data_IF_590946108644
#
_entry.id   IF_590946108644
#
_cell.length_a   1.000
_cell.length_b   1.000
_cell.length_c   1.000
_cell.angle_alpha   90.00
_cell.angle_beta   90.00
_cell.angle_gamma   90.00
#
_symmetry.space_group_name_H-M   'P 1'
#
loop_
_entity.id
_entity.type
_entity.pdbx_description
1 polymer ?
#
# COMPACT_ATOMS: atom_id res chain seq x y z
N UNK A 1 11.89 0.71 22.24
CA UNK A 1 10.07 1.27 22.73
C UNK A 1 9.42 1.23 21.55
N UNK A 2 8.71 1.07 21.39
CA UNK A 2 7.27 0.74 20.05
C UNK A 2 7.46 2.52 19.70
N UNK A 3 6.80 3.00 18.80
CA UNK A 3 6.42 4.45 18.78
C UNK A 3 5.15 5.03 19.21
N UNK A 4 5.02 5.64 19.89
CA UNK A 4 3.41 6.10 20.45
C UNK A 4 2.90 7.21 19.66
N UNK A 5 1.92 7.20 19.47
CA UNK A 5 0.91 7.84 19.33
C UNK A 5 1.33 9.39 19.40
N UNK A 6 2.02 10.14 21.02
CA UNK A 6 2.02 11.70 20.80
C UNK A 6 3.45 11.43 20.09
N UNK A 7 4.75 10.77 19.76
CA UNK A 7 6.01 10.86 19.19
C UNK A 7 5.47 10.31 17.88
N UNK A 8 4.17 10.13 17.36
CA UNK A 8 4.07 10.21 15.76
C UNK A 8 3.74 11.78 15.46
N UNK A 9 2.49 12.12 16.25
CA UNK A 9 2.26 13.67 16.24
C UNK A 9 3.55 14.90 15.92
N UNK A 10 4.34 14.44 16.73
CA UNK A 10 5.44 15.39 17.31
C UNK A 10 6.25 15.03 16.03
N UNK A 11 6.45 13.89 15.54
CA UNK A 11 8.03 13.85 14.03
C UNK A 11 7.10 14.09 12.86
N UNK A 12 5.74 13.80 12.82
CA UNK A 12 4.97 13.95 11.49
C UNK A 12 4.76 15.81 11.65
N UNK A 13 4.42 16.42 12.41
CA UNK A 13 4.19 17.97 12.90
C UNK A 13 3.19 18.18 12.73
N UNK A 14 2.61 19.44 11.58
CA UNK A 14 1.43 20.31 11.78
C UNK A 14 0.82 20.23 10.06
N UNK A 15 1.76 19.46 9.72
CA UNK A 15 1.64 19.25 7.87
C UNK A 15 0.44 18.32 7.87
N UNK A 16 -0.46 18.57 6.68
CA UNK A 16 -1.80 17.75 6.16
C UNK A 16 -1.46 16.81 5.24
N UNK A 17 -1.79 15.72 4.99
CA UNK A 17 -1.38 14.89 4.09
C UNK A 17 -1.66 15.77 2.74
N UNK A 18 -2.17 16.39 2.22
CA UNK A 18 -2.93 16.93 1.19
C UNK A 18 -1.41 17.95 0.94
N UNK A 19 -0.83 18.58 1.64
CA UNK A 19 0.54 19.20 1.91
C UNK A 19 1.90 18.67 1.95
N UNK A 20 1.56 16.93 2.30
CA UNK A 20 2.69 16.12 1.81
C UNK A 20 2.78 15.62 0.75
N UNK A 21 1.73 15.81 0.15
CA UNK A 21 1.61 14.92 -1.26
C UNK A 21 1.49 16.40 -2.31
N UNK A 22 1.57 17.29 -2.39
CA UNK A 22 1.59 18.22 -3.29
C UNK A 22 2.68 17.79 -4.59
N UNK A 23 1.79 17.60 -5.62
CA UNK A 23 2.63 17.60 -7.05
C UNK A 23 3.54 18.97 -6.60
N UNK A 24 4.97 18.69 -6.62
CA UNK A 24 5.68 20.06 -6.37
C UNK A 24 5.79 21.24 -7.11
N UNK A 25 5.00 20.83 -8.66
CA UNK A 25 5.43 21.47 -9.78
C UNK A 25 3.77 21.65 -10.38
N UNK A 26 2.72 22.20 -10.12
CA UNK A 26 1.92 23.18 -10.42
C UNK A 26 2.78 24.54 -10.10
N UNK A 27 2.65 24.68 -11.82
CA UNK A 27 3.08 26.26 -12.33
C UNK A 27 1.78 26.81 -11.37
N UNK A 28 2.79 28.45 -11.42
CA UNK A 28 2.29 29.31 -10.89
C UNK A 28 0.72 29.15 -11.32
N UNK A 29 0.32 29.27 -12.81
CA UNK A 29 -0.72 28.96 -13.75
C UNK A 29 -1.56 27.83 -13.71
N UNK A 30 -1.30 26.83 -12.46
CA UNK A 30 -1.91 25.80 -12.43
C UNK A 30 -1.89 24.60 -13.68
N UNK A 31 -0.70 24.85 -14.33
CA UNK A 31 -0.63 23.81 -15.06
C UNK A 31 0.23 22.70 -14.59
N UNK A 32 0.33 21.27 -14.91
CA UNK A 32 1.33 20.47 -14.98
C UNK A 32 1.88 19.85 -16.54
N UNK A 33 3.41 19.30 -15.91
CA UNK A 33 4.38 18.81 -16.55
C UNK A 33 3.74 17.50 -17.20
N UNK A 34 3.96 17.28 -18.81
CA UNK A 34 4.07 16.37 -18.93
C UNK A 34 4.46 14.76 -17.88
N UNK A 35 5.48 15.18 -17.00
CA UNK A 35 5.78 14.00 -16.18
C UNK A 35 5.14 14.05 -15.04
N UNK A 36 4.64 14.97 -14.58
CA UNK A 36 3.39 15.45 -13.59
C UNK A 36 2.01 14.39 -13.66
N UNK A 37 2.19 14.45 -14.98
CA UNK A 37 0.83 13.89 -15.66
C UNK A 37 1.04 12.30 -15.28
N UNK A 38 1.99 12.23 -15.93
CA UNK A 38 2.94 10.83 -15.94
C UNK A 38 2.72 10.05 -14.79
N UNK A 39 2.72 11.02 -13.56
CA UNK A 39 3.10 10.35 -11.97
C UNK A 39 1.39 10.12 -11.62
N UNK A 40 0.57 11.31 -11.85
CA UNK A 40 -1.05 11.06 -12.53
C UNK A 40 -1.36 9.83 -12.39
N UNK A 41 -1.09 9.02 -13.34
CA UNK A 41 -1.61 8.03 -14.21
C UNK A 41 -1.15 6.88 -13.51
N UNK A 42 0.54 6.84 -13.47
CA UNK A 42 1.08 5.99 -12.66
C UNK A 42 0.78 5.52 -10.92
N UNK A 43 0.03 6.47 -10.28
CA UNK A 43 -0.54 6.49 -8.94
C UNK A 43 -2.47 5.95 -9.32
N UNK A 44 -3.24 6.71 -10.35
CA UNK A 44 -4.25 5.73 -10.62
C UNK A 44 -4.53 4.29 -11.13
N UNK A 45 -3.58 4.38 -12.05
CA UNK A 45 -3.23 2.77 -12.42
C UNK A 45 -2.58 1.98 -11.28
N UNK A 46 -2.16 2.22 -10.95
CA UNK A 46 -1.39 1.38 -9.28
C UNK A 46 -2.49 1.01 -8.77
N UNK A 47 -2.96 2.15 -8.20
CA UNK A 47 -4.56 2.33 -7.25
C UNK A 47 -5.20 1.05 -7.57
N UNK A 48 -5.68 1.42 -9.32
CA UNK A 48 -6.91 0.82 -9.68
C UNK A 48 -6.26 -0.93 -9.86
N UNK A 49 -4.83 -1.58 -9.74
CA UNK A 49 -4.71 -2.69 -9.78
C UNK A 49 -4.58 -3.56 -8.55
N UNK A 50 -4.66 -2.31 -7.29
CA UNK A 50 -5.04 -3.07 -5.75
C UNK A 50 -6.36 -3.72 -6.11
N UNK A 51 -7.23 -3.47 -6.84
CA UNK A 51 -8.98 -4.16 -7.02
C UNK A 51 -8.66 -5.09 -8.44
N UNK A 52 -7.69 -4.57 -9.13
CA UNK A 52 -8.46 -5.79 -10.44
C UNK A 52 -7.22 -6.24 -11.13
N UNK A 53 -6.83 -7.59 -11.49
CA UNK A 53 -5.61 -8.30 -12.10
C UNK A 53 -5.48 -7.44 -13.61
N UNK A 54 -4.02 -7.88 -13.83
CA UNK A 54 -3.50 -6.85 -14.81
C UNK A 54 -2.44 -6.40 -14.52
N UNK A 55 -2.05 -5.63 -13.73
CA UNK A 55 -0.61 -5.31 -12.84
C UNK A 55 0.06 -6.44 -13.05
N UNK A 56 1.86 -6.13 -12.29
CA UNK A 56 2.25 -7.08 -12.11
C UNK A 56 2.85 -8.10 -10.83
N UNK A 57 1.70 -7.52 -10.18
CA UNK A 57 1.29 -8.54 -8.82
C UNK A 57 -0.58 -8.91 -9.03
N UNK A 58 -0.65 -10.06 -8.06
CA UNK A 58 -2.19 -10.08 -7.91
C UNK A 58 -2.82 -8.86 -7.14
N UNK A 59 -4.44 -8.77 -7.35
CA UNK A 59 -4.82 -7.90 -6.73
C UNK A 59 -4.65 -7.82 -5.17
N UNK A 60 -4.59 -6.71 -4.76
CA UNK A 60 -4.12 -6.89 -2.81
C UNK A 60 -5.59 -6.86 -1.62
N UNK A 61 -6.58 -6.00 -2.79
CA UNK A 61 -8.04 -6.71 -2.10
C UNK A 61 -9.40 -7.63 -3.10
N UNK A 62 -9.69 -8.33 -2.47
CA UNK A 62 -10.78 -9.12 -2.48
C UNK A 62 -11.62 -8.89 -2.72
N UNK A 63 -12.59 -7.70 -3.85
CA UNK A 63 -13.81 -7.28 -3.50
C UNK A 63 -14.42 -8.52 -3.00
N UNK A 64 -15.37 -8.45 -2.07
CA UNK A 64 -16.14 -9.35 -1.50
C UNK A 64 -17.54 -8.75 -2.54
N UNK A 65 -17.47 -9.91 -3.63
CA UNK A 65 -18.65 -10.23 -4.33
C UNK A 65 -19.75 -8.91 -4.30
N UNK A 66 -19.73 -8.54 -5.39
CA UNK A 66 -20.92 -8.14 -6.29
C UNK A 66 -20.77 -6.29 -5.75
N UNK A 67 -19.77 -5.65 -6.07
CA UNK A 67 -19.94 -4.25 -6.84
C UNK A 67 -19.30 -4.74 -8.42
N UNK A 68 -20.00 -4.98 -8.84
CA UNK A 68 -20.04 -4.92 -10.55
C UNK A 68 -19.14 -3.14 -11.21
N UNK A 69 -19.71 -2.28 -9.54
CA UNK A 69 -19.30 -0.92 -9.90
C UNK A 69 -18.10 -0.72 -9.66
N UNK A 70 -17.68 -1.33 -8.85
CA UNK A 70 -16.06 -1.08 -8.43
C UNK A 70 -15.01 -1.53 -9.39
N UNK A 71 -15.01 -2.45 -9.91
CA UNK A 71 -14.89 -3.07 -10.47
C UNK A 71 -14.54 -2.27 -12.69
N UNK A 72 -15.82 -2.10 -12.34
CA UNK A 72 -16.01 -1.21 -13.51
C UNK A 72 -15.10 0.06 -13.60
N UNK A 73 -15.46 0.83 -12.21
CA UNK A 73 -14.59 2.24 -12.60
C UNK A 73 -12.89 2.13 -12.43
N UNK A 74 -12.37 1.00 -11.85
CA UNK A 74 -10.95 0.66 -12.38
C UNK A 74 -10.68 0.16 -13.80
N UNK A 75 -11.47 -0.55 -14.30
CA UNK A 75 -11.39 -0.67 -15.71
C UNK A 75 -11.39 0.26 -16.54
N UNK A 76 -12.50 1.45 -16.35
CA UNK A 76 -12.68 2.80 -17.07
C UNK A 76 -11.55 3.30 -16.82
N UNK A 77 -10.75 3.70 -15.20
CA UNK A 77 -9.87 4.30 -15.05
C UNK A 77 -8.57 3.67 -15.87
N UNK A 78 -8.27 2.54 -15.98
CA UNK A 78 -7.10 1.89 -16.88
C UNK A 78 -7.29 2.43 -18.35
N UNK A 79 -8.71 2.25 -18.91
CA UNK A 79 -8.77 2.73 -20.39
C UNK A 79 -8.44 4.47 -20.51
N UNK A 80 -8.88 5.09 -19.98
CA UNK A 80 -8.98 6.31 -19.36
C UNK A 80 -7.42 6.73 -19.59
N UNK A 81 -6.49 6.10 -18.66
CA UNK A 81 -4.74 6.23 -18.63
C UNK A 81 -4.58 5.85 -19.49
N UNK A 82 -4.44 4.86 -20.10
CA UNK A 82 -3.94 4.47 -21.52
C UNK A 82 -4.65 5.24 -22.59
N UNK A 83 -5.88 5.81 -22.71
CA UNK A 83 -5.38 6.64 -23.96
C UNK A 83 -4.53 7.77 -23.94
N UNK A 84 -4.84 8.49 -22.47
CA UNK A 84 -3.83 9.30 -22.08
C UNK A 84 -2.35 9.19 -22.59
N UNK A 85 -2.10 8.54 -22.12
CA UNK A 85 -0.27 7.72 -22.76
C UNK A 85 -0.57 7.94 -23.94
N UNK A 86 -1.33 7.45 -24.64
CA UNK A 86 -1.10 7.32 -25.80
C UNK A 86 -1.23 9.07 -26.51
N UNK A 87 -2.18 9.68 -25.78
CA UNK A 87 -2.15 11.28 -26.45
C UNK A 87 -0.87 11.90 -25.73
N UNK A 88 0.01 11.00 -24.71
CA UNK A 88 1.10 11.83 -24.34
C UNK A 88 2.03 11.93 -25.33
N UNK A 89 2.48 10.44 -25.36
CA UNK A 89 3.81 9.63 -26.13
C UNK A 89 3.15 9.59 -27.53
N UNK A 90 2.04 9.99 -28.28
CA UNK A 90 1.79 9.65 -29.60
C UNK A 90 2.61 11.02 -30.55
N UNK A 91 2.92 10.57 -31.67
CA UNK A 91 3.72 11.57 -32.69
C UNK A 91 2.60 13.00 -32.84
N UNK A 92 3.34 13.95 -32.75
CA UNK A 92 2.89 15.04 -33.03
C UNK A 92 1.84 14.93 -34.40
N UNK A 93 0.27 15.03 -34.43
CA UNK A 93 -0.65 15.30 -35.27
C UNK A 93 -0.18 16.21 -36.07
N UNK A 94 0.08 16.47 -37.45
CA UNK A 94 0.17 16.96 -38.48
C UNK A 94 -1.11 17.96 -39.18
N UNK A 95 -2.02 17.03 -38.59
CA UNK A 95 -2.95 17.16 -39.42
C UNK A 95 -4.28 17.91 -37.83
N UNK A 96 -4.05 17.86 -36.56
CA UNK A 96 -4.71 18.57 -35.91
C UNK A 96 -4.04 19.65 -35.28
N UNK A 97 -2.64 19.96 -35.54
CA UNK A 97 -1.51 20.89 -34.74
C UNK A 97 -1.18 20.03 -33.27
N UNK A 98 -1.41 18.55 -33.08
CA UNK A 98 -1.58 18.26 -31.18
C UNK A 98 -1.01 17.37 -31.13
N UNK A 99 0.30 17.59 -30.87
CA UNK A 99 0.56 16.77 -29.71
C UNK A 99 0.29 17.72 -28.40
N UNK A 100 -0.46 17.61 -27.89
CA UNK A 100 -0.90 18.62 -26.83
C UNK A 100 -0.02 18.87 -26.04
N UNK A 101 0.49 20.10 -26.21
CA UNK A 101 1.45 20.60 -24.79
C UNK A 101 -0.45 21.25 -24.36
N UNK A 102 -1.77 20.54 -24.28
CA UNK A 102 -2.29 20.88 -23.32
C UNK A 102 -3.22 19.42 -22.90
N UNK A 103 -2.67 18.37 -23.18
CA UNK A 103 -3.10 16.98 -22.66
C UNK A 103 -2.78 16.88 -21.20
N UNK A 104 -1.33 17.88 -21.03
CA UNK A 104 -1.03 18.18 -19.36
C UNK A 104 -2.50 19.00 -18.95
N UNK A 105 -3.15 19.75 -19.36
CA UNK A 105 -4.09 20.54 -19.44
C UNK A 105 -5.42 20.41 -19.17
N UNK A 106 -5.42 19.09 -19.26
CA UNK A 106 -6.91 18.33 -19.49
C UNK A 106 -7.98 18.84 -18.07
N UNK A 107 -8.47 19.70 -17.88
CA UNK A 107 -8.80 20.13 -16.49
C UNK A 107 -10.37 18.78 -16.33
N UNK A 108 -10.89 18.25 -16.96
CA UNK A 108 -11.65 16.98 -16.71
C UNK A 108 -10.45 16.26 -15.96
N UNK A 109 -9.65 15.62 -17.02
CA UNK A 109 -8.13 14.71 -16.43
C UNK A 109 -7.73 15.03 -14.78
N UNK A 110 -7.77 16.63 -14.71
CA UNK A 110 -6.89 16.67 -13.40
C UNK A 110 -8.21 16.68 -12.31
N UNK A 111 -9.26 17.30 -12.47
CA UNK A 111 -10.72 16.93 -11.42
C UNK A 111 -10.81 15.29 -10.90
N UNK A 112 -10.28 14.74 -12.00
CA UNK A 112 -10.54 13.22 -11.17
C UNK A 112 -9.73 12.70 -10.05
N UNK A 113 -8.74 13.65 -9.69
CA UNK A 113 -8.08 13.46 -8.44
C UNK A 113 -8.39 15.07 -7.59
N UNK A 114 -9.09 15.26 -7.51
CA UNK A 114 -9.51 16.19 -6.02
C UNK A 114 -10.65 15.73 -5.40
N UNK A 115 -11.15 16.62 -4.75
CA UNK A 115 -11.74 16.45 -3.04
C UNK A 115 -12.99 15.83 -3.22
N UNK A 116 -13.97 15.52 -2.72
CA UNK A 116 -15.15 14.43 -3.01
C UNK A 116 -16.34 15.77 -3.06
N UNK A 117 -16.30 17.09 -2.99
CA UNK A 117 -17.05 18.02 -3.55
C UNK A 117 -17.17 18.47 -4.87
N UNK A 118 -16.28 17.59 -5.48
CA UNK A 118 -16.07 17.28 -7.00
C UNK A 118 -17.10 16.73 -7.56
N UNK A 119 -17.57 15.87 -7.06
CA UNK A 119 -18.66 14.87 -7.23
C UNK A 119 -20.00 15.61 -7.62
N UNK A 120 -20.29 16.17 -6.32
CA UNK A 120 -21.92 17.13 -6.37
C UNK A 120 -21.83 18.62 -7.32
N UNK A 121 -20.83 18.72 -7.71
CA UNK A 121 -20.71 19.95 -8.70
C UNK A 121 -21.67 19.72 -10.23
N UNK A 122 -22.04 18.98 -10.84
CA UNK A 122 -22.20 19.21 -12.08
C UNK A 122 -22.97 17.50 -12.08
N UNK A 123 -24.47 17.45 -13.09
CA UNK A 123 -24.60 15.87 -13.54
C UNK A 123 -23.64 15.47 -14.75
N UNK A 124 -23.00 16.68 -15.46
CA UNK A 124 -21.50 16.32 -16.74
C UNK A 124 -20.41 15.81 -16.06
N UNK A 125 -20.54 15.04 -14.43
CA UNK A 125 -19.09 14.22 -14.06
C UNK A 125 -19.57 13.17 -14.12
N UNK A 126 -20.40 12.49 -15.10
CA UNK A 126 -20.41 10.90 -14.94
C UNK A 126 -19.16 10.54 -15.32
N UNK A 127 -18.09 11.01 -15.74
CA UNK A 127 -16.79 10.76 -15.99
C UNK A 127 -15.73 11.02 -15.21
N UNK A 128 -15.60 10.38 -14.17
CA UNK A 128 -14.76 10.93 -12.90
C UNK A 128 -14.39 9.48 -12.01
N UNK A 129 -14.01 8.56 -13.21
CA UNK A 129 -14.00 7.03 -12.32
C UNK A 129 -12.73 7.09 -11.47
N UNK A 130 -11.92 7.56 -11.23
CA UNK A 130 -10.71 7.83 -9.85
C UNK A 130 -11.30 8.28 -8.79
N UNK A 131 -12.05 9.32 -8.91
CA UNK A 131 -12.23 10.23 -8.06
C UNK A 131 -13.59 9.18 -7.52
N UNK A 132 -14.80 8.61 -8.38
CA UNK A 132 -15.76 7.74 -7.44
C UNK A 132 -15.63 6.59 -6.91
N UNK A 133 -14.20 6.25 -7.34
CA UNK A 133 -13.14 4.61 -6.86
C UNK A 133 -13.07 5.38 -5.34
N UNK A 134 -12.43 6.13 -5.76
CA UNK A 134 -11.40 7.12 -4.43
C UNK A 134 -12.53 7.24 -2.88
N UNK A 135 -13.90 8.00 -3.27
CA UNK A 135 -14.71 8.18 -2.19
C UNK A 135 -16.33 6.92 -1.75
N UNK A 136 -15.89 6.31 -2.83
CA UNK A 136 -16.89 5.22 -2.79
C UNK A 136 -17.09 4.85 -1.24
N UNK A 137 -17.38 4.65 0.05
CA UNK A 137 -18.03 4.64 0.94
C UNK A 137 -16.89 2.62 1.46
N UNK A 138 -17.72 1.97 0.86
CA UNK A 138 -16.95 0.23 0.67
C UNK A 138 -15.49 0.51 0.42
N UNK A 139 -15.14 1.00 -0.57
CA UNK A 139 -13.64 1.14 -1.13
C UNK A 139 -12.73 1.63 -0.51
N UNK A 140 -13.57 3.02 -0.17
CA UNK A 140 -12.77 3.80 0.54
C UNK A 140 -12.07 3.37 2.47
N UNK A 141 -13.12 2.78 2.80
CA UNK A 141 -13.20 2.15 4.40
C UNK A 141 -12.35 0.76 3.80
N UNK A 142 -12.14 -0.39 3.43
CA UNK A 142 -11.03 -1.35 2.85
C UNK A 142 -10.07 -0.59 2.67
N UNK A 143 -9.33 0.56 1.81
CA UNK A 143 -8.43 1.15 1.82
C UNK A 143 -7.60 1.81 3.12
N UNK A 144 -8.53 2.70 4.13
CA UNK A 144 -8.53 2.96 5.04
C UNK A 144 -7.64 1.83 6.11
N UNK A 145 -8.50 0.56 6.78
CA UNK A 145 -8.22 -0.33 6.71
C UNK A 145 -6.94 -1.09 6.86
N UNK A 146 -6.86 -1.22 5.38
CA UNK A 146 -5.43 -1.36 5.31
C UNK A 146 -3.94 -0.69 5.94
N UNK A 147 -4.26 0.93 5.66
CA UNK A 147 -3.16 1.84 5.96
C UNK A 147 -3.69 1.94 7.56
N UNK A 148 -4.37 1.38 8.43
CA UNK A 148 -4.36 1.38 9.89
C UNK A 148 -3.62 -0.12 10.08
N UNK A 149 -3.64 -0.82 9.39
CA UNK A 149 -2.57 -1.75 9.71
C UNK A 149 -1.54 -1.48 9.21
N UNK A 150 -1.05 -1.42 8.25
CA UNK A 150 0.05 -0.68 7.94
C UNK A 150 1.31 0.27 8.70
N UNK A 151 0.18 1.22 9.17
CA UNK A 151 1.01 2.01 10.05
C UNK A 151 1.19 1.61 11.61
N UNK A 152 -0.07 0.01 12.21
CA UNK A 152 0.27 -0.59 13.14
C UNK A 152 1.41 -1.18 13.29
N UNK A 153 1.85 -1.74 12.28
CA UNK A 153 3.09 -2.24 11.66
C UNK A 153 4.06 -1.35 11.84
N UNK A 154 4.26 -0.24 11.65
CA UNK A 154 5.39 0.69 11.53
C UNK A 154 5.43 1.39 12.87
N UNK A 155 4.59 1.25 13.72
CA UNK A 155 4.35 2.20 15.12
C UNK A 155 4.66 0.92 15.99
N UNK A 156 4.30 0.02 15.89
CA UNK A 156 5.22 -1.55 16.63
C UNK A 156 6.76 -2.20 16.27
N UNK A 157 7.16 -2.43 14.91
CA UNK A 157 7.94 -2.49 14.61
C UNK A 157 8.87 -1.51 14.85
N UNK A 158 8.22 -0.26 14.37
CA UNK A 158 9.52 0.72 14.27
C UNK A 158 10.02 1.26 15.91
N UNK A 159 11.11 1.52 15.93
CA UNK A 159 11.68 2.58 17.43
C UNK A 159 12.24 3.51 17.54
N UNK A 160 12.63 3.67 16.13
CA UNK A 160 13.55 5.22 15.61
C UNK A 160 13.15 5.92 14.35
N UNK A 161 13.02 7.36 14.59
CA UNK A 161 12.32 8.48 13.94
C UNK A 161 12.84 8.19 12.35
N UNK A 162 14.13 7.33 11.81
CA UNK A 162 14.29 7.07 10.72
C UNK A 162 13.39 5.62 10.03
N UNK A 163 13.20 4.92 10.95
CA UNK A 163 11.63 3.78 10.70
C UNK A 163 10.64 4.76 10.74
N UNK A 164 10.36 5.91 11.12
CA UNK A 164 8.80 6.41 10.97
C UNK A 164 8.98 7.07 9.69
N UNK A 165 7.74 6.71 9.18
CA UNK A 165 6.93 7.51 7.99
C UNK A 165 6.03 8.26 7.86
N UNK A 166 6.34 9.75 7.93
CA UNK A 166 5.06 11.00 8.55
C UNK A 166 3.64 10.81 7.03
N UNK A 167 4.52 10.44 6.30
CA UNK A 167 3.16 10.42 5.03
C UNK A 167 2.28 9.06 5.53
N UNK A 168 2.48 8.21 5.95
CA UNK A 168 1.26 7.42 6.29
C UNK A 168 0.84 7.76 7.35
N UNK A 169 1.30 7.90 8.49
CA UNK A 169 0.68 8.76 9.68
C UNK A 169 -0.05 9.45 9.43
N UNK A 170 0.18 10.33 8.71
CA UNK A 170 -0.49 11.94 8.49
C UNK A 170 -1.77 11.24 7.13
N UNK A 171 -1.88 10.43 6.72
CA UNK A 171 -2.50 9.90 5.48
C UNK A 171 -3.50 9.17 6.13
N UNK A 172 -3.20 8.69 7.49
CA UNK A 172 -3.87 7.39 8.27
C UNK A 172 -5.52 8.74 9.19
N UNK A 173 -4.13 9.34 9.39
CA UNK A 173 -4.94 10.79 10.62
C UNK A 173 -5.83 11.35 9.40
N UNK A 174 -5.72 11.98 8.26
CA UNK A 174 -6.25 12.79 7.23
C UNK A 174 -7.03 12.22 5.97
N UNK A 175 -7.90 11.12 6.73
CA UNK A 175 -8.40 10.49 5.77
C UNK A 175 -9.20 10.46 5.13
N UNK A 176 -10.41 11.64 5.79
CA UNK A 176 -11.17 11.83 5.54
C UNK A 176 -11.51 12.87 4.68
N UNK A 177 -10.07 13.83 5.00
CA UNK A 177 -10.84 15.42 4.72
C UNK A 177 -9.15 14.98 3.23
N UNK A 178 -8.55 14.30 2.88
CA UNK A 178 -7.80 13.81 1.70
C UNK A 178 -8.28 13.95 0.42
N UNK A 179 -7.93 14.82 -0.43
CA UNK A 179 -8.18 14.47 -1.77
C UNK A 179 -7.78 13.06 -2.32
N UNK A 180 -8.43 12.59 -3.45
CA UNK A 180 -8.35 11.55 -3.90
C UNK A 180 -6.93 10.99 -4.46
N UNK A 181 -6.31 11.95 -5.20
CA UNK A 181 -4.90 11.89 -5.21
C UNK A 181 -4.21 11.58 -4.22
N UNK A 182 -4.13 12.31 -2.84
CA UNK A 182 -3.58 12.16 -1.39
C UNK A 182 -3.95 11.02 -1.26
N UNK A 183 -4.99 10.22 -1.16
CA UNK A 183 -5.38 8.76 -1.45
C UNK A 183 -5.33 7.68 -1.95
N UNK A 184 -5.04 8.18 -2.58
CA UNK A 184 -4.23 6.72 -3.84
C UNK A 184 -2.76 6.76 -3.06
N UNK A 185 -2.35 7.92 -3.35
CA UNK A 185 -0.50 7.87 -3.04
C UNK A 185 -0.30 7.12 -1.58
N UNK A 186 -1.02 7.39 -0.74
CA UNK A 186 -1.24 6.90 0.54
C UNK A 186 -1.12 5.76 0.56
N UNK A 187 -2.06 5.14 -0.01
CA UNK A 187 -2.64 3.42 -0.42
C UNK A 187 -1.16 2.82 -1.06
N UNK A 188 -1.18 3.25 -1.82
CA UNK A 188 0.63 2.73 -3.18
C UNK A 188 1.74 2.49 -1.78
N UNK A 189 2.03 3.92 -1.02
CA UNK A 189 2.96 3.86 -0.05
C UNK A 189 2.64 2.97 1.05
N UNK A 190 1.55 2.93 1.87
CA UNK A 190 0.98 2.01 2.26
C UNK A 190 1.56 0.29 2.23
N UNK A 191 0.98 0.07 0.83
CA UNK A 191 1.37 -1.17 0.06
C UNK A 191 3.20 -1.14 -0.28
N UNK A 192 3.78 -0.53 -0.49
CA UNK A 192 5.17 -0.59 -0.79
C UNK A 192 5.79 -0.65 0.65
N UNK A 193 5.35 0.24 1.99
CA UNK A 193 5.90 -0.39 2.89
C UNK A 193 5.86 -1.80 3.69
N UNK A 194 4.49 -2.28 3.35
CA UNK A 194 3.69 -3.96 3.84
C UNK A 194 5.04 -4.42 3.01
N UNK A 195 4.97 -4.49 2.11
CA UNK A 195 5.69 -5.21 0.80
C UNK A 195 7.44 -5.71 1.18
N UNK A 196 7.95 -4.25 2.18
CA UNK A 196 9.14 -4.06 2.57
C UNK A 196 9.10 -5.02 3.42
N UNK A 197 8.17 -4.48 4.21
CA UNK A 197 8.40 -5.38 6.17
C UNK A 197 8.18 -7.02 5.93
N UNK A 198 7.27 -7.25 5.08
CA UNK A 198 7.19 -8.96 4.71
C UNK A 198 8.71 -9.33 4.15
N UNK A 199 9.07 -8.52 3.53
CA UNK A 199 10.59 -9.10 2.64
C UNK A 199 11.82 -8.96 3.82
N UNK A 200 11.61 -8.28 4.71
CA UNK A 200 12.41 -8.25 5.39
C UNK A 200 12.55 -9.18 6.65
N UNK A 201 10.98 -9.62 7.17
CA UNK A 201 10.84 -10.81 8.05
C UNK A 201 11.19 -12.43 7.06
N UNK A 202 10.69 -12.28 6.41
CA UNK A 202 11.11 -13.37 5.52
C UNK A 202 12.58 -13.71 4.85
N UNK A 203 13.60 -12.69 5.14
CA UNK A 203 15.08 -12.61 5.10
C UNK A 203 15.41 -13.09 6.60
N UNK A 204 14.90 -12.57 7.29
CA UNK A 204 15.46 -12.89 8.72
C UNK A 204 15.21 -14.50 9.22
N UNK A 205 14.08 -14.95 8.48
CA UNK A 205 13.27 -15.88 9.05
C UNK A 205 14.22 -17.42 8.11
N UNK A 206 15.01 -16.60 6.88
CA UNK A 206 15.72 -17.24 6.24
C UNK A 206 16.89 -17.81 7.08
N UNK A 207 17.39 -16.60 7.41
CA UNK A 207 18.88 -16.63 8.18
C UNK A 207 18.72 -17.42 9.38
N UNK A 208 17.62 -17.09 10.45
CA UNK A 208 17.70 -17.64 11.22
C UNK A 208 17.21 -19.68 11.35
N UNK A 209 16.59 -19.90 9.86
CA UNK A 209 16.57 -21.46 9.69
C UNK A 209 17.63 -21.51 8.84
N UNK A 210 19.02 -20.87 8.25
CA UNK A 210 20.47 -21.45 7.70
C UNK A 210 20.97 -21.75 9.20
N UNK A 211 21.28 -20.53 10.27
CA UNK A 211 21.73 -20.73 11.57
C UNK A 211 21.21 -21.78 12.27
N UNK A 212 19.73 -22.63 12.30
CA UNK A 212 19.33 -23.89 12.95
C UNK A 212 20.13 -24.72 12.02
N UNK A 213 20.29 -24.98 11.14
CA UNK A 213 20.73 -26.01 10.24
C UNK A 213 22.00 -26.24 10.38
N UNK A 214 23.10 -24.84 10.62
CA UNK A 214 24.15 -25.20 10.58
C UNK A 214 24.41 -25.28 11.84
N UNK A 215 23.92 -24.92 13.02
CA UNK A 215 23.96 -25.69 14.26
C UNK A 215 23.34 -26.59 14.64
N UNK A 216 22.51 -27.91 13.85
CA UNK A 216 22.46 -28.70 13.85
C UNK A 216 23.47 -29.93 13.00
N UNK A 217 23.74 -29.19 12.12
CA UNK A 217 25.26 -30.17 11.49
C UNK A 217 26.49 -30.23 12.48
N UNK A 218 26.40 -29.19 13.03
CA UNK A 218 27.85 -28.98 13.84
C UNK A 218 27.68 -29.97 15.11
N UNK A 219 26.12 -30.51 15.76
CA UNK A 219 25.46 -31.21 16.89
C UNK A 219 26.25 -32.62 16.15
N UNK A 220 26.46 -32.89 14.93
CA UNK A 220 26.16 -34.07 14.54
C UNK A 220 25.05 -34.87 14.09
N UNK A 221 24.21 -33.88 14.09
CA UNK A 221 22.44 -34.25 13.82
C UNK A 221 22.42 -33.73 11.93
N UNK A 222 22.93 -34.89 11.05
CA UNK A 222 22.75 -34.51 9.88
C UNK A 222 21.26 -34.58 9.40
N UNK A 223 20.68 -33.81 9.21
CA UNK A 223 19.15 -33.34 8.72
C UNK A 223 18.94 -34.57 7.61
N UNK A 224 19.38 -35.44 6.76
CA UNK A 224 19.15 -36.39 6.09
C UNK A 224 18.63 -37.63 6.67
N UNK A 225 18.82 -37.86 8.26
CA UNK A 225 17.92 -38.82 9.08
C UNK A 225 17.53 -38.06 9.92
N UNK A 226 16.66 -38.36 9.74
CA UNK A 226 15.13 -37.84 10.79
C UNK A 226 14.26 -36.55 11.17
N UNK A 227 14.57 -36.00 9.82
CA UNK A 227 13.76 -34.53 9.87
C UNK A 227 11.92 -34.59 9.96
N UNK A 228 11.46 -35.82 9.31
CA UNK A 228 9.78 -36.20 9.83
C UNK A 228 9.29 -35.65 10.72
N UNK A 229 10.04 -35.88 11.98
CA UNK A 229 9.36 -36.29 13.62
C UNK A 229 9.83 -35.29 14.46
N UNK A 230 10.81 -34.52 14.23
CA UNK A 230 11.18 -33.55 15.28
C UNK A 230 10.35 -32.03 15.30
N UNK A 231 9.85 -31.61 14.00
CA UNK A 231 9.38 -30.45 13.91
C UNK A 231 8.54 -29.84 14.39
N UNK A 232 7.83 -30.48 15.29
CA UNK A 232 6.57 -30.43 16.67
C UNK A 232 7.14 -30.11 17.66
N UNK A 233 8.39 -30.37 18.43
CA UNK A 233 8.74 -29.92 19.52
C UNK A 233 8.19 -29.08 20.57
N UNK A 234 8.68 -27.57 19.50
CA UNK A 234 8.28 -26.38 20.22
C UNK A 234 7.02 -26.53 20.67
N UNK A 235 5.90 -26.90 19.60
CA UNK A 235 4.82 -26.61 19.60
C UNK A 235 4.39 -27.14 20.78
N UNK A 236 4.48 -29.06 21.17
CA UNK A 236 4.00 -29.56 21.90
C UNK A 236 4.13 -29.54 23.58
N UNK A 237 5.58 -28.87 23.76
CA UNK A 237 6.06 -28.13 24.92
C UNK A 237 5.12 -27.21 25.55
N UNK A 238 4.61 -25.80 24.89
CA UNK A 238 3.96 -24.79 25.22
C UNK A 238 2.89 -25.38 25.74
N UNK A 239 2.48 -26.27 25.18
CA UNK A 239 0.43 -26.81 25.16
C UNK A 239 0.61 -27.94 26.04
N UNK A 240 1.98 -28.60 26.42
CA UNK A 240 1.85 -29.49 27.62
C UNK A 240 1.68 -28.81 28.84
N UNK A 241 2.91 -27.83 29.01
CA UNK A 241 3.14 -26.74 30.00
C UNK A 241 2.09 -26.62 30.27
N UNK A 242 1.16 -25.90 29.67
CA UNK A 242 -0.35 -24.86 30.00
C UNK A 242 -1.54 -26.55 30.27
N UNK A 243 -1.18 -27.48 30.50
CA UNK A 243 -1.92 -28.67 30.47
C UNK A 243 -1.60 -29.39 31.38
N UNK A 244 -0.64 -29.98 32.04
CA UNK A 244 0.35 -30.40 32.70
C UNK A 244 0.72 -29.60 34.13
N UNK A 245 0.81 -28.08 33.79
CA UNK A 245 1.36 -27.49 34.82
C UNK A 245 3.16 -27.57 35.60
N UNK A 246 3.49 -28.41 34.50
CA UNK A 246 5.04 -28.89 34.68
C UNK A 246 6.01 -28.09 34.27
N UNK A 247 6.65 -27.36 34.86
CA UNK A 247 7.59 -27.03 33.88
C UNK A 247 8.61 -26.66 32.51
N UNK A 248 9.08 -26.19 31.90
CA UNK A 248 9.64 -26.27 30.51
C UNK A 248 10.89 -26.98 30.81
N UNK A 249 11.32 -26.79 32.09
CA UNK A 249 13.05 -27.57 32.47
C UNK A 249 12.57 -28.81 32.47
N UNK A 250 11.42 -28.68 33.82
CA UNK A 250 11.57 -30.29 34.40
C UNK A 250 11.13 -31.05 32.87
N UNK A 251 10.01 -30.97 31.84
CA UNK A 251 10.13 -31.99 31.30
C UNK A 251 10.88 -31.95 29.79
N UNK A 252 12.11 -31.26 29.98
CA UNK A 252 13.22 -31.47 29.34
C UNK A 252 14.20 -32.03 29.95
N UNK A 253 13.94 -32.38 31.57
CA UNK A 253 15.35 -33.24 32.37
C UNK A 253 14.57 -34.64 31.72
N UNK A 254 13.45 -34.57 31.96
CA UNK A 254 12.75 -35.77 31.34
C UNK A 254 12.78 -36.74 30.53
N UNK A 255 13.20 -35.89 29.24
CA UNK A 255 13.05 -36.88 27.75
C UNK A 255 14.57 -36.82 27.92
N UNK A 256 15.97 -36.10 28.54
CA UNK A 256 17.05 -36.26 28.32
C UNK A 256 17.67 -38.12 28.67
#
# INVERSE_FOLDING_TARGET
MPINEQQANEWAGSATADQLTIIKSFRRDGRVTADQCRQLMLVSTGVAHCFVAGGPQPPMFSLPWEPVQGAHWCQEVLKRDERKRQTLDGPQSKSTKLAHKNAAQDPGFLRTFGHERELNVQPLNSHVPFLRLMFDPNISDLMHHYIEEAVGWMLKGGSTRNSFLPLLWVGLRDWSISSAWTRGVVLLYAKEYKERVQAALHHHQQVQDQLMNRLLFDIGLHPDHQLHSLAHFPSLTARQVRRSGVSQRELRERWA
#
